data_IF_414451631243
#
_entry.id   IF_414451631243
#
_cell.length_a   1.000
_cell.length_b   1.000
_cell.length_c   1.000
_cell.angle_alpha   90.00
_cell.angle_beta   90.00
_cell.angle_gamma   90.00
#
_symmetry.space_group_name_H-M   'P 1'
#
loop_
_entity.id
_entity.type
_entity.pdbx_description
1 polymer ?
#
# COMPACT_ATOMS: atom_id res chain seq x y z
N UNK A 1 -13.70 -18.57 29.22
CA UNK A 1 -13.18 -18.67 28.03
C UNK A 1 -13.83 -17.51 27.60
N UNK A 2 -13.37 -16.01 27.03
CA UNK A 2 -13.41 -15.11 26.39
C UNK A 2 -13.15 -15.47 24.93
N UNK A 3 -14.59 -15.29 24.30
CA UNK A 3 -14.92 -15.55 22.83
C UNK A 3 -13.84 -14.50 22.27
N UNK A 4 -12.57 -14.64 21.38
CA UNK A 4 -12.36 -13.09 21.06
C UNK A 4 -13.62 -12.55 20.08
N UNK A 5 -14.17 -11.65 20.21
CA UNK A 5 -14.44 -10.70 19.35
C UNK A 5 -14.03 -10.65 18.33
N UNK A 6 -13.88 -10.83 16.77
CA UNK A 6 -13.39 -10.02 16.01
C UNK A 6 -14.38 -9.20 15.40
N UNK A 7 -13.20 -7.84 14.88
CA UNK A 7 -14.11 -6.54 14.17
C UNK A 7 -14.09 -7.02 13.08
N UNK A 8 -14.80 -7.07 12.08
CA UNK A 8 -14.36 -6.47 10.84
C UNK A 8 -14.28 -5.60 10.26
N UNK A 9 -13.18 -5.63 9.32
CA UNK A 9 -12.82 -4.28 8.37
C UNK A 9 -13.87 -4.28 6.94
N UNK A 10 -13.62 -3.31 6.76
CA UNK A 10 -14.74 -2.78 5.86
C UNK A 10 -13.57 -1.68 4.57
N UNK A 11 -13.14 -2.71 3.76
CA UNK A 11 -12.25 -1.77 2.96
C UNK A 11 -13.17 -1.41 1.87
N UNK A 12 -13.20 0.13 1.28
CA UNK A 12 -13.75 0.60 0.40
C UNK A 12 -12.99 1.24 -0.70
N UNK A 13 -13.17 0.64 -1.93
CA UNK A 13 -12.45 0.72 -3.06
C UNK A 13 -13.27 1.66 -4.07
N UNK A 14 -12.52 3.25 -4.23
CA UNK A 14 -13.68 4.13 -5.07
C UNK A 14 -12.33 4.73 -6.45
N UNK A 15 -13.46 5.35 -7.30
CA UNK A 15 -12.35 6.50 -8.09
C UNK A 15 -11.80 7.44 -7.28
N UNK A 16 -13.21 7.61 -6.49
CA UNK A 16 -13.36 8.98 -5.87
C UNK A 16 -13.43 9.00 -4.43
N UNK A 17 -12.50 9.11 -3.29
CA UNK A 17 -12.97 8.93 -1.88
C UNK A 17 -13.98 9.63 -1.12
N UNK A 18 -13.90 11.17 -1.88
CA UNK A 18 -14.27 12.12 -0.88
C UNK A 18 -15.93 11.92 -0.62
N UNK A 19 -16.73 11.31 -1.57
CA UNK A 19 -18.01 11.31 -1.52
C UNK A 19 -18.23 10.44 -0.12
N UNK A 20 -17.39 9.51 -0.25
CA UNK A 20 -17.40 8.21 1.16
C UNK A 20 -17.17 8.74 2.59
N UNK A 21 -16.22 9.68 2.63
CA UNK A 21 -15.57 10.43 3.75
C UNK A 21 -16.81 11.57 4.18
N UNK A 22 -17.32 12.23 2.66
CA UNK A 22 -18.49 13.22 3.54
C UNK A 22 -19.54 12.41 3.99
N UNK A 23 -19.67 11.71 3.26
CA UNK A 23 -21.35 10.81 3.83
C UNK A 23 -20.91 10.39 5.37
N UNK A 24 -19.99 9.70 6.11
CA UNK A 24 -19.44 9.54 6.97
C UNK A 24 -19.65 10.74 7.73
N UNK A 25 -19.05 12.11 7.59
CA UNK A 25 -18.66 13.11 8.33
C UNK A 25 -20.61 13.60 8.56
N UNK A 26 -21.56 13.55 7.60
CA UNK A 26 -22.54 13.89 7.35
C UNK A 26 -23.59 12.85 8.33
N UNK A 27 -23.04 11.85 8.58
CA UNK A 27 -23.85 10.70 9.27
C UNK A 27 -23.26 10.72 10.78
N UNK A 28 -22.32 11.04 11.13
CA UNK A 28 -21.80 11.36 12.28
C UNK A 28 -20.77 12.10 13.04
N UNK A 29 -20.82 13.46 12.30
CA UNK A 29 -20.60 14.57 12.71
C UNK A 29 -19.13 14.31 12.59
N UNK A 30 -18.86 15.47 11.82
CA UNK A 30 -17.48 15.98 11.71
C UNK A 30 -16.03 15.88 12.44
N UNK A 31 -16.49 16.48 13.78
CA UNK A 31 -15.62 16.35 15.26
C UNK A 31 -15.59 14.46 15.15
N UNK A 32 -16.20 13.51 14.88
CA UNK A 32 -16.28 12.20 15.23
C UNK A 32 -15.60 11.26 13.89
N UNK A 33 -14.90 12.44 13.49
CA UNK A 33 -14.26 11.44 11.86
C UNK A 33 -13.06 12.11 11.76
N UNK A 34 -11.61 11.36 11.90
CA UNK A 34 -10.64 12.05 11.60
C UNK A 34 -10.05 10.89 10.94
N UNK A 35 -8.86 11.73 9.74
CA UNK A 35 -7.49 10.61 9.36
C UNK A 35 -6.48 10.39 10.72
N UNK A 36 -6.20 8.88 10.47
CA UNK A 36 -5.50 8.15 11.21
C UNK A 36 -3.89 8.62 11.04
N UNK A 37 -3.09 8.64 11.43
CA UNK A 37 -1.14 9.05 11.63
C UNK A 37 -0.39 7.91 11.34
N UNK A 38 0.09 8.61 10.23
CA UNK A 38 1.40 7.15 9.74
C UNK A 38 2.73 7.70 10.33
N UNK A 39 2.97 7.40 10.88
CA UNK A 39 4.19 7.38 11.30
C UNK A 39 5.90 6.81 10.25
N UNK A 40 6.56 7.40 10.10
CA UNK A 40 7.47 7.33 9.14
C UNK A 40 9.14 7.23 9.75
N UNK A 41 9.10 5.88 10.24
CA UNK A 41 10.39 5.59 10.98
C UNK A 41 11.51 5.05 9.90
N UNK A 42 12.60 5.33 9.82
CA UNK A 42 14.17 4.96 9.46
C UNK A 42 14.09 3.88 8.94
N UNK A 43 14.51 3.40 7.84
CA UNK A 43 14.58 2.24 7.33
C UNK A 43 16.09 2.00 7.28
N UNK A 44 16.57 0.28 6.89
CA UNK A 44 17.55 0.31 6.58
C UNK A 44 18.69 1.04 5.57
N UNK A 45 18.07 1.72 4.24
CA UNK A 45 18.76 2.65 3.73
C UNK A 45 18.76 3.98 4.33
N UNK A 46 17.16 4.51 4.66
CA UNK A 46 17.44 6.44 5.22
C UNK A 46 18.17 6.07 6.30
N UNK A 47 18.61 5.19 7.56
CA UNK A 47 19.30 5.24 8.60
C UNK A 47 20.86 5.29 8.19
N UNK A 48 21.34 4.39 7.06
CA UNK A 48 22.86 4.79 6.49
C UNK A 48 22.47 5.77 6.14
N UNK A 49 21.63 6.41 5.10
CA UNK A 49 21.84 7.77 4.50
C UNK A 49 22.26 8.99 5.71
N UNK A 50 21.58 8.98 6.60
CA UNK A 50 20.95 9.58 7.73
C UNK A 50 22.95 9.41 8.69
N UNK A 51 23.31 8.39 8.63
CA UNK A 51 24.34 8.52 9.39
C UNK A 51 25.16 8.97 8.98
N UNK A 52 25.64 9.00 7.46
CA UNK A 52 26.59 8.93 6.76
C UNK A 52 26.81 10.66 6.76
N UNK A 53 25.53 11.04 6.31
CA UNK A 53 25.45 12.39 6.22
C UNK A 53 25.71 13.04 7.31
N UNK A 54 25.16 12.53 8.70
CA UNK A 54 26.04 12.78 10.14
C UNK A 54 27.54 13.32 10.27
N UNK A 55 28.15 12.07 9.49
CA UNK A 55 29.50 12.04 9.60
C UNK A 55 30.27 12.74 8.78
N UNK A 56 29.12 13.79 7.78
CA UNK A 56 30.01 14.25 6.73
C UNK A 56 30.26 13.78 5.37
N UNK A 57 29.94 12.70 5.05
CA UNK A 57 30.31 12.05 4.11
C UNK A 57 29.64 12.10 2.56
N UNK A 58 30.30 12.47 1.51
CA UNK A 58 29.91 12.97 0.16
C UNK A 58 28.10 11.91 -0.39
N UNK A 59 27.62 12.13 -0.75
CA UNK A 59 26.30 11.86 -0.91
C UNK A 59 26.68 10.53 -2.30
N UNK A 60 27.51 10.64 -3.13
CA UNK A 60 28.02 9.98 -4.38
C UNK A 60 28.69 9.19 -3.41
N UNK A 61 29.28 8.67 -2.19
CA UNK A 61 30.28 7.37 -1.34
C UNK A 61 28.94 6.86 -1.07
N UNK A 62 28.10 6.84 -0.76
CA UNK A 62 27.15 5.87 0.53
C UNK A 62 25.77 5.75 -0.87
N UNK A 63 25.45 6.92 -1.83
CA UNK A 63 24.34 6.69 -2.47
C UNK A 63 24.21 4.43 -3.07
N UNK A 64 25.37 3.92 -3.33
CA UNK A 64 25.48 2.47 -4.15
C UNK A 64 24.67 1.72 -3.02
N UNK A 65 25.35 2.07 -1.72
CA UNK A 65 25.22 1.25 -0.42
C UNK A 65 23.84 1.42 0.11
N UNK A 66 23.19 2.66 0.10
CA UNK A 66 21.66 3.12 0.32
C UNK A 66 20.93 2.40 -0.26
N UNK A 67 21.09 2.14 -2.04
CA UNK A 67 20.33 1.44 -2.82
C UNK A 67 20.11 0.03 -2.69
N UNK A 68 21.32 -0.84 -2.27
CA UNK A 68 21.59 -2.18 -2.20
C UNK A 68 20.65 -2.44 -1.03
N UNK A 69 20.77 -1.69 0.36
CA UNK A 69 20.08 -1.59 1.08
C UNK A 69 18.69 -1.84 1.08
N UNK A 70 18.26 -0.76 0.32
CA UNK A 70 16.52 -0.53 -0.10
C UNK A 70 16.14 -1.53 -0.63
N UNK A 71 17.04 -2.69 -1.92
CA UNK A 71 16.99 -3.82 -2.72
C UNK A 71 16.75 -5.29 -1.81
N UNK A 72 17.45 -5.01 -0.52
CA UNK A 72 17.24 -6.14 0.39
C UNK A 72 16.45 -6.23 1.06
N UNK A 73 15.72 -5.02 1.97
CA UNK A 73 14.50 -4.55 2.21
C UNK A 73 13.20 -4.78 1.76
N UNK A 74 13.47 -4.22 0.66
CA UNK A 74 11.89 -4.40 -0.10
C UNK A 74 12.30 -6.38 -0.92
N UNK A 75 12.95 -7.02 -1.02
CA UNK A 75 12.89 -8.31 -1.21
C UNK A 75 13.01 -8.76 0.51
N UNK A 76 12.87 -8.48 1.51
CA UNK A 76 12.70 -8.94 2.73
C UNK A 76 14.06 -9.65 3.01
N UNK A 77 15.33 -9.39 2.74
CA UNK A 77 16.71 -10.00 2.91
C UNK A 77 16.94 -8.97 3.82
N UNK A 78 18.18 -9.77 4.97
CA UNK A 78 18.92 -9.27 6.20
C UNK A 78 20.08 -8.33 5.38
N UNK A 79 19.91 -6.55 6.29
CA UNK A 79 21.17 -5.89 5.35
C UNK A 79 22.88 -6.68 5.66
N UNK A 80 22.45 -7.65 6.36
CA UNK A 80 24.07 -8.89 6.32
C UNK A 80 24.15 -9.32 5.06
N UNK A 81 23.08 -9.36 3.92
CA UNK A 81 23.27 -9.62 2.72
C UNK A 81 23.90 -9.12 1.98
N UNK A 82 24.09 -7.10 2.27
CA UNK A 82 24.74 -6.31 1.34
C UNK A 82 25.55 -7.27 0.85
N UNK A 83 26.18 -6.71 -0.49
CA UNK A 83 27.70 -7.03 -1.12
C UNK A 83 28.33 -5.93 -0.06
N UNK A 84 28.30 -4.88 0.32
CA UNK A 84 29.00 -3.82 1.27
C UNK A 84 29.02 -4.11 2.58
N UNK A 85 28.22 -5.21 3.04
CA UNK A 85 28.44 -5.88 4.39
C UNK A 85 29.63 -6.86 4.68
N UNK A 86 30.28 -6.97 3.75
CA UNK A 86 31.32 -7.94 3.21
C UNK A 86 32.67 -6.93 3.05
N UNK A 87 32.50 -5.98 2.45
CA UNK A 87 33.44 -4.49 2.64
C UNK A 87 34.21 -3.76 4.29
N UNK A 88 35.16 -4.32 4.15
CA UNK A 88 35.70 -3.99 5.94
C UNK A 88 35.30 -2.59 6.31
N UNK A 89 35.96 -1.78 4.77
CA UNK A 89 35.46 -0.15 5.26
C UNK A 89 34.16 0.25 5.46
N UNK A 90 32.82 -0.08 4.57
CA UNK A 90 31.16 -0.31 4.62
C UNK A 90 30.90 -1.22 6.19
N UNK A 91 31.27 -2.28 6.04
CA UNK A 91 31.05 -3.37 7.02
C UNK A 91 30.09 -2.26 9.04
N UNK A 92 31.40 -1.66 8.85
CA UNK A 92 31.62 -0.52 10.40
C UNK A 92 30.35 0.52 10.45
N UNK A 93 30.30 1.10 9.36
CA UNK A 93 28.98 2.53 9.21
C UNK A 93 27.79 1.31 9.20
N UNK A 94 27.80 0.64 8.04
CA UNK A 94 26.35 -0.03 7.95
C UNK A 94 25.87 -0.50 9.49
N UNK A 95 27.20 -0.72 10.44
CA UNK A 95 26.35 -2.07 11.56
C UNK A 95 26.32 -0.20 12.63
N UNK A 96 26.71 0.49 12.47
CA UNK A 96 26.34 2.29 13.48
C UNK A 96 25.37 2.97 13.13
N UNK A 97 25.16 2.43 11.63
CA UNK A 97 23.31 2.99 11.21
C UNK A 97 22.18 2.46 11.42
N UNK A 98 22.59 1.05 12.04
CA UNK A 98 21.09 0.46 12.72
C UNK A 98 20.78 0.83 13.63
N UNK A 99 21.50 1.57 14.51
CA UNK A 99 21.02 2.61 15.98
C UNK A 99 19.93 3.75 15.61
N UNK A 100 19.94 3.96 14.47
CA UNK A 100 18.67 5.44 13.63
C UNK A 100 17.85 4.34 13.51
N UNK A 101 17.65 2.77 13.36
CA UNK A 101 16.55 2.13 12.21
C UNK A 101 15.42 2.18 13.30
N UNK A 102 14.39 2.35 12.88
CA UNK A 102 12.84 2.72 14.09
C UNK A 102 12.71 4.49 14.01
N UNK A 103 13.71 5.20 14.39
CA UNK A 103 13.57 6.61 14.89
C UNK A 103 12.67 7.16 13.60
N UNK A 104 11.75 7.73 14.54
CA UNK A 104 10.53 8.50 13.38
C UNK A 104 11.21 9.61 12.95
N UNK A 105 10.92 10.09 11.39
CA UNK A 105 12.09 11.09 11.11
C UNK A 105 10.83 12.25 10.58
N UNK A 106 9.75 11.56 10.46
CA UNK A 106 8.26 12.34 9.91
C UNK A 106 6.70 11.45 10.40
N UNK A 107 5.83 12.26 10.15
CA UNK A 107 4.76 12.36 10.08
C UNK A 107 4.44 11.92 8.56
N UNK A 108 2.75 11.78 8.39
CA UNK A 108 2.07 12.02 7.35
C UNK A 108 0.93 10.97 8.17
N UNK A 109 -0.61 11.76 7.42
CA UNK A 109 -2.09 11.09 7.36
C UNK A 109 -1.88 9.36 6.59
N UNK A 110 -2.69 8.92 7.34
CA UNK A 110 -2.81 7.44 6.89
C UNK A 110 -3.15 7.98 5.06
N UNK A 111 -2.56 7.05 3.93
CA UNK A 111 -3.10 6.71 2.88
C UNK A 111 -4.42 6.74 2.25
N UNK A 112 -5.41 6.12 3.31
CA UNK A 112 -6.61 4.82 3.02
C UNK A 112 -7.83 5.78 4.71
N UNK A 113 -6.82 5.62 5.47
CA UNK A 113 -7.95 5.40 6.97
C UNK A 113 -7.90 6.58 7.31
N UNK A 114 -9.49 6.32 7.98
CA UNK A 114 -9.89 7.16 9.28
C UNK A 114 -10.22 6.60 10.03
N UNK A 115 -10.57 7.28 10.97
CA UNK A 115 -10.94 6.77 12.57
C UNK A 115 -12.68 7.05 12.34
N UNK A 116 -13.55 6.29 12.62
CA UNK A 116 -14.79 6.72 13.15
C UNK A 116 -15.42 6.46 14.78
N UNK A 117 -15.95 7.43 15.28
CA UNK A 117 -16.12 7.52 16.35
C UNK A 117 -17.30 7.97 16.71
N UNK A 118 -18.35 7.74 18.07
CA UNK A 118 -19.46 8.04 18.27
C UNK A 118 -19.22 9.51 19.44
N UNK A 119 -17.83 9.52 20.01
CA UNK A 119 -17.24 10.90 20.71
C UNK A 119 -16.50 11.74 19.65
N UNK A 120 -15.71 12.83 20.16
CA UNK A 120 -15.56 13.52 19.99
C UNK A 120 -13.66 13.30 19.69
N UNK A 121 -13.35 12.95 18.22
CA UNK A 121 -12.05 12.41 18.02
C UNK A 121 -10.99 13.08 18.83
N UNK A 122 -11.05 14.56 18.16
CA UNK A 122 -9.91 15.48 19.37
C UNK A 122 -9.97 15.58 20.72
N UNK A 123 -11.22 15.19 21.31
CA UNK A 123 -10.95 15.59 23.21
C UNK A 123 -10.45 13.84 23.47
N UNK A 124 -10.81 13.17 22.58
CA UNK A 124 -10.40 11.64 22.97
C UNK A 124 -9.29 11.09 22.87
N UNK A 125 -8.45 11.52 21.68
CA UNK A 125 -6.99 10.99 21.12
C UNK A 125 -6.25 12.22 20.57
N UNK A 126 -6.77 13.92 20.22
CA UNK A 126 -6.03 14.80 20.26
C UNK A 126 -5.29 14.52 19.03
N UNK A 127 -5.23 15.89 18.39
CA UNK A 127 -4.93 16.12 16.81
C UNK A 127 -3.68 16.97 16.59
N UNK A 128 -3.46 16.48 15.49
CA UNK A 128 -1.75 17.15 15.29
C UNK A 128 -2.05 17.56 13.70
N UNK A 129 -1.65 18.14 13.28
CA UNK A 129 -1.54 19.19 11.82
C UNK A 129 -0.32 17.82 10.91
N UNK A 130 -0.53 17.57 9.97
CA UNK A 130 0.67 17.00 8.49
C UNK A 130 0.60 18.23 7.32
N UNK A 131 1.70 18.38 6.68
CA UNK A 131 1.56 19.52 5.69
C UNK A 131 0.01 19.08 5.21
N UNK A 132 -0.70 18.46 4.53
CA UNK A 132 -1.54 19.00 4.16
C UNK A 132 -2.84 18.38 4.58
N UNK A 133 -2.98 17.59 6.04
CA UNK A 133 -4.35 17.52 6.39
C UNK A 133 -4.30 17.73 7.90
N UNK A 134 -5.10 18.22 8.77
CA UNK A 134 -5.14 17.15 10.63
C UNK A 134 -5.62 15.49 10.14
N UNK A 135 -4.57 15.00 10.98
CA UNK A 135 -5.25 13.67 11.48
C UNK A 135 -5.07 13.34 13.15
N UNK A 136 -5.69 12.34 13.35
CA UNK A 136 -5.39 11.92 15.18
C UNK A 136 -4.08 11.31 15.64
N UNK A 137 -4.12 11.71 16.87
CA UNK A 137 -2.92 10.91 17.41
C UNK A 137 -2.97 9.23 17.83
N UNK A 138 -3.32 8.89 16.72
CA UNK A 138 -4.04 6.96 16.52
C UNK A 138 -3.28 6.90 15.49
N UNK A 139 -2.03 5.79 15.30
CA UNK A 139 -2.05 5.13 13.84
C UNK A 139 -2.85 3.59 13.47
N UNK A 140 -2.56 3.12 12.93
CA UNK A 140 -3.21 2.07 12.12
C UNK A 140 -3.45 0.98 12.96
N UNK A 141 -1.86 0.83 13.64
CA UNK A 141 -1.95 -0.06 14.50
C UNK A 141 -2.36 -0.29 16.07
N UNK A 142 -2.28 0.56 16.15
CA UNK A 142 -3.05 1.03 17.67
C UNK A 142 -4.50 1.53 17.95
N UNK A 143 -4.88 1.67 16.67
CA UNK A 143 -6.59 1.41 16.40
C UNK A 143 -7.12 -0.01 16.44
N UNK A 144 -6.28 -0.95 15.51
CA UNK A 144 -6.99 -2.19 15.61
C UNK A 144 -6.44 -2.91 17.00
N UNK A 145 -5.63 -2.28 17.61
CA UNK A 145 -5.26 -2.56 18.83
C UNK A 145 -6.29 -2.61 20.33
N UNK A 146 -6.83 -1.16 20.23
CA UNK A 146 -7.63 -0.28 20.81
C UNK A 146 -9.45 -0.68 20.35
N UNK A 147 -9.45 -1.73 19.76
CA UNK A 147 -10.99 -1.04 18.86
C UNK A 147 -11.41 -0.31 18.67
N UNK A 148 -10.63 0.52 17.89
CA UNK A 148 -11.80 2.11 17.42
C UNK A 148 -11.99 1.10 16.13
N UNK A 149 -13.10 2.11 15.42
CA UNK A 149 -13.64 1.67 14.02
C UNK A 149 -12.90 2.23 13.15
N UNK A 150 -12.33 1.99 12.11
CA UNK A 150 -11.71 2.29 10.54
C UNK A 150 -12.14 1.94 9.99
N UNK A 151 -12.56 2.98 8.82
CA UNK A 151 -13.15 2.27 7.42
C UNK A 151 -11.53 3.06 6.56
N UNK A 152 -10.52 2.00 5.69
CA UNK A 152 -10.42 2.07 5.09
C UNK A 152 -11.14 2.55 3.57
N UNK A 153 -10.55 4.38 3.13
CA UNK A 153 -11.51 4.22 2.22
C UNK A 153 -10.23 4.72 0.67
N UNK A 154 -9.89 3.67 0.05
CA UNK A 154 -8.94 3.47 -0.92
C UNK A 154 -9.19 3.94 -2.03
N UNK A 155 -8.41 4.73 -2.52
CA UNK A 155 -8.61 5.39 -4.49
C UNK A 155 -7.74 4.44 -5.20
N UNK A 156 -8.57 4.00 -6.01
CA UNK A 156 -7.78 2.83 -6.86
C UNK A 156 -8.07 3.26 -8.68
N UNK A 157 -7.05 3.34 -8.78
CA UNK A 157 -7.03 4.02 -10.49
C UNK A 157 -7.36 3.25 -11.53
N UNK A 158 -7.37 1.82 -11.01
CA UNK A 158 -8.41 0.96 -11.84
C UNK A 158 -9.89 1.31 -12.27
N UNK A 159 -10.30 1.65 -11.38
CA UNK A 159 -12.04 2.07 -11.47
C UNK A 159 -11.89 3.35 -12.17
N UNK A 160 -10.80 4.09 -12.04
CA UNK A 160 -10.92 5.47 -13.13
C UNK A 160 -10.48 5.27 -14.63
N UNK A 161 -9.52 4.30 -14.68
CA UNK A 161 -9.14 3.71 -16.00
C UNK A 161 -10.36 2.97 -16.83
N UNK A 162 -11.18 2.07 -16.37
CA UNK A 162 -12.55 1.54 -16.70
C UNK A 162 -13.45 2.60 -16.62
N UNK A 163 -13.64 3.21 -16.15
CA UNK A 163 -14.38 4.48 -15.82
C UNK A 163 -14.41 4.98 -17.34
N UNK A 164 -12.72 5.63 -17.90
CA UNK A 164 -12.33 6.65 -18.81
C UNK A 164 -12.72 5.87 -20.67
N UNK A 165 -12.03 4.51 -20.00
CA UNK A 165 -12.50 3.44 -21.60
C UNK A 165 -13.51 3.26 -21.82
N UNK A 166 -14.73 3.01 -20.94
CA UNK A 166 -16.09 3.05 -21.25
C UNK A 166 -16.28 4.25 -21.77
N UNK A 167 -16.41 5.64 -21.14
CA UNK A 167 -16.94 7.03 -21.92
C UNK A 167 -16.40 6.65 -22.76
N UNK A 168 -15.50 6.39 -23.29
CA UNK A 168 -14.40 6.52 -24.87
C UNK A 168 -14.90 5.85 -25.60
N UNK A 169 -15.57 4.49 -25.33
CA UNK A 169 -16.16 3.80 -26.31
C UNK A 169 -17.83 3.84 -25.89
N UNK A 170 -18.33 5.01 -25.52
CA UNK A 170 -19.74 5.64 -25.43
C UNK A 170 -20.20 3.86 -24.87
N UNK A 171 -19.88 3.27 -24.09
CA UNK A 171 -20.64 2.39 -23.38
C UNK A 171 -20.88 2.98 -22.25
N UNK A 172 -22.22 2.41 -21.54
CA UNK A 172 -22.59 2.21 -19.80
C UNK A 172 -21.48 1.11 -19.31
N UNK A 173 -20.99 2.31 -17.82
CA UNK A 173 -20.10 0.98 -16.85
C UNK A 173 -21.19 -0.14 -16.55
N UNK A 174 -20.52 -1.42 -17.52
CA UNK A 174 -21.22 -2.91 -17.15
C UNK A 174 -21.57 -3.00 -15.35
N UNK A 175 -22.58 -3.08 -14.82
CA UNK A 175 -22.38 -4.10 -13.65
C UNK A 175 -21.87 -5.56 -14.04
N UNK A 176 -21.41 -6.29 -12.40
CA UNK A 176 -20.71 -7.24 -12.22
C UNK A 176 -21.68 -8.28 -13.22
N UNK A 177 -22.83 -8.49 -12.93
CA UNK A 177 -23.59 -9.26 -13.63
C UNK A 177 -24.04 -9.12 -15.89
N UNK A 178 -23.78 -7.63 -15.91
CA UNK A 178 -23.84 -7.32 -17.34
C UNK A 178 -22.22 -7.92 -17.88
N UNK A 179 -20.97 -7.64 -16.68
CA UNK A 179 -19.86 -8.21 -17.32
C UNK A 179 -19.35 -9.20 -17.55
N UNK A 180 -20.24 -9.75 -16.51
CA UNK A 180 -19.90 -11.49 -16.80
C UNK A 180 -20.76 -11.86 -17.78
N UNK A 181 -21.72 -11.37 -18.16
CA UNK A 181 -22.09 -11.96 -19.73
C UNK A 181 -21.51 -11.17 -21.08
N UNK A 182 -20.70 -10.37 -20.69
CA UNK A 182 -19.86 -9.74 -21.65
C UNK A 182 -18.04 -10.46 -22.26
N UNK A 183 -18.08 -11.43 -21.47
CA UNK A 183 -16.68 -11.86 -20.94
C UNK A 183 -16.64 -13.28 -22.07
N UNK A 184 -16.11 -13.17 -23.05
CA UNK A 184 -15.88 -14.06 -24.39
C UNK A 184 -14.49 -14.59 -24.41
N UNK A 185 -14.39 -15.56 -25.20
CA UNK A 185 -12.80 -16.10 -25.85
C UNK A 185 -11.78 -15.11 -25.49
N UNK A 186 -11.91 -14.00 -27.15
CA UNK A 186 -11.27 -12.93 -27.18
C UNK A 186 -10.83 -12.26 -26.09
N UNK A 187 -11.78 -12.21 -25.08
CA UNK A 187 -10.94 -11.11 -24.09
C UNK A 187 -10.17 -12.32 -23.32
N UNK A 188 -10.38 -13.73 -22.62
CA UNK A 188 -9.01 -14.51 -22.15
C UNK A 188 -8.15 -14.69 -23.23
N UNK A 189 -8.03 -14.43 -24.74
CA UNK A 189 -7.30 -14.88 -25.49
C UNK A 189 -5.77 -13.18 -25.45
N UNK A 190 -6.23 -12.24 -24.89
CA UNK A 190 -5.63 -11.45 -24.68
C UNK A 190 -4.28 -12.01 -23.80
N UNK A 191 -5.03 -12.76 -22.92
CA UNK A 191 -3.40 -13.16 -21.95
C UNK A 191 -2.37 -14.51 -22.53
N UNK A 192 -3.18 -14.85 -23.38
CA UNK A 192 -2.56 -16.21 -24.46
C UNK A 192 -1.39 -15.31 -25.40
N UNK A 193 -2.13 -14.23 -25.76
CA UNK A 193 -1.15 -13.15 -26.87
C UNK A 193 -0.16 -12.69 -25.52
N UNK A 194 -0.30 -12.28 -24.50
CA UNK A 194 0.58 -11.77 -23.57
C UNK A 194 0.34 -9.80 -24.00
N UNK A 195 -1.10 -9.60 -23.96
CA UNK A 195 -1.30 -8.22 -24.18
C UNK A 195 -1.85 -7.82 -22.77
N UNK A 196 -0.40 -7.54 -22.20
CA UNK A 196 -0.78 -7.52 -20.22
C UNK A 196 -0.38 -6.24 -20.20
N UNK A 197 0.34 -5.24 -20.68
CA UNK A 197 1.01 -3.78 -20.39
C UNK A 197 0.41 -2.87 -19.34
N UNK A 198 -1.30 -3.33 -19.73
CA UNK A 198 -2.11 -2.47 -18.74
C UNK A 198 -2.89 -3.14 -17.98
N UNK A 199 -2.66 -4.38 -17.76
CA UNK A 199 -3.88 -5.15 -17.15
C UNK A 199 -3.54 -5.44 -15.68
N UNK A 200 -4.24 -4.70 -14.78
CA UNK A 200 -3.97 -4.60 -13.57
C UNK A 200 -3.65 -5.85 -13.09
N UNK A 201 -2.80 -6.23 -11.68
CA UNK A 201 -2.63 -7.34 -11.42
C UNK A 201 -1.20 -8.72 -12.69
N UNK A 202 -1.24 -8.39 -13.92
CA UNK A 202 -0.87 -9.20 -15.05
C UNK A 202 0.31 -8.00 -15.73
N UNK A 203 0.42 -7.05 -15.28
CA UNK A 203 1.43 -6.32 -16.18
C UNK A 203 2.81 -6.12 -16.13
N UNK A 204 3.52 -7.35 -15.32
CA UNK A 204 4.96 -7.18 -15.03
C UNK A 204 5.36 -8.08 -16.18
N UNK A 205 6.92 -8.30 -16.13
CA UNK A 205 6.99 -8.99 -17.47
C UNK A 205 7.30 -10.42 -16.82
N UNK A 206 7.24 -9.98 -15.95
CA UNK A 206 7.47 -11.62 -14.83
C UNK A 206 5.90 -12.28 -15.35
N UNK A 207 4.75 -11.87 -14.80
CA UNK A 207 3.63 -12.02 -14.63
C UNK A 207 2.77 -12.57 -15.97
N UNK A 208 2.97 -11.59 -17.10
CA UNK A 208 3.09 -11.45 -18.89
C UNK A 208 3.38 -13.33 -18.96
N UNK A 209 4.91 -13.80 -18.55
CA UNK A 209 5.33 -14.99 -19.06
C UNK A 209 4.70 -15.98 -18.41
N UNK A 210 4.13 -15.89 -17.39
CA UNK A 210 3.29 -16.76 -16.77
C UNK A 210 2.16 -17.07 -17.10
N UNK A 211 1.41 -15.90 -17.07
CA UNK A 211 -0.03 -15.73 -17.63
C UNK A 211 -0.17 -16.20 -19.42
N UNK A 212 0.97 -16.10 -20.24
CA UNK A 212 0.70 -16.74 -21.63
C UNK A 212 1.13 -17.93 -21.75
N UNK A 213 1.57 -18.42 -20.65
CA UNK A 213 2.08 -20.19 -20.45
C UNK A 213 0.44 -21.04 -19.94
N UNK A 214 -0.25 -20.46 -18.91
CA UNK A 214 -1.01 -20.54 -17.89
C UNK A 214 -2.20 -20.76 -19.37
N UNK A 215 -2.62 -19.21 -19.78
CA UNK A 215 -3.90 -19.21 -20.85
C UNK A 215 -4.88 -19.03 -20.39
N UNK A 216 -5.41 -18.77 -19.15
CA UNK A 216 -6.43 -18.47 -18.33
C UNK A 216 -7.80 -18.66 -19.25
N UNK A 217 -8.50 -19.47 -18.93
CA UNK A 217 -9.85 -19.64 -19.78
C UNK A 217 -11.23 -18.56 -18.83
N UNK A 218 -11.14 -18.76 -17.63
CA UNK A 218 -12.57 -18.16 -16.92
C UNK A 218 -11.98 -17.03 -16.08
N UNK A 219 -13.05 -16.33 -14.86
CA UNK A 219 -12.68 -15.63 -13.79
C UNK A 219 -12.08 -16.32 -13.00
N UNK A 220 -12.16 -17.38 -12.60
CA UNK A 220 -12.04 -18.46 -11.94
C UNK A 220 -10.25 -18.62 -11.80
N UNK A 221 -10.21 -19.18 -13.37
CA UNK A 221 -8.65 -19.58 -13.53
C UNK A 221 -7.93 -18.46 -13.46
N UNK A 222 -8.51 -16.87 -13.75
CA UNK A 222 -7.47 -15.69 -13.57
C UNK A 222 -7.33 -15.14 -12.17
N UNK A 223 -8.33 -15.77 -11.47
CA UNK A 223 -7.97 -15.30 -9.74
C UNK A 223 -7.58 -16.50 -9.40
N UNK A 224 -7.26 -17.98 -9.59
CA UNK A 224 -6.11 -18.72 -9.30
C UNK A 224 -4.64 -18.03 -9.45
N UNK A 225 -4.82 -17.44 -10.40
CA UNK A 225 -3.66 -17.16 -11.09
C UNK A 225 -2.76 -16.06 -10.67
N UNK A 226 -3.83 -15.01 -10.21
CA UNK A 226 -3.13 -13.82 -9.63
C UNK A 226 -2.93 -14.20 -8.15
N UNK A 227 -3.60 -15.35 -7.73
CA UNK A 227 -3.14 -15.83 -6.01
C UNK A 227 -2.24 -16.74 -6.57
N UNK A 228 -1.41 -17.21 -7.10
CA UNK A 228 -0.86 -18.14 -7.01
C UNK A 228 0.81 -17.40 -7.22
N UNK A 229 0.72 -16.51 -8.06
CA UNK A 229 1.81 -15.30 -8.81
C UNK A 229 2.52 -14.15 -7.46
N UNK A 230 1.39 -14.32 -6.10
CA UNK A 230 1.95 -13.04 -5.35
C UNK A 230 2.72 -13.64 -4.03
N UNK A 231 4.52 -13.20 -3.88
CA UNK A 231 5.36 -13.92 -3.21
C UNK A 231 4.86 -14.62 -1.85
N UNK A 232 3.76 -15.11 -1.47
CA UNK A 232 3.29 -15.53 -0.27
C UNK A 232 2.02 -16.58 0.28
N UNK A 233 2.45 -17.91 -0.87
CA UNK A 233 1.38 -18.98 -1.04
C UNK A 233 2.39 -19.89 -0.53
N UNK A 234 2.93 -20.00 0.28
CA UNK A 234 3.67 -20.71 0.57
C UNK A 234 3.72 -20.52 2.48
#
# INVERSE_FOLDING_TARGET
MFRKKRYYRIDLNSANREPFIKASEDLLGKENCAWLISWKPLQDSSALRLYCKGIGMNIEDYEEVGKDLAELSQNKKPYTDSQYYKDENWKPIIEESRKFVGVVEGISESPCSIVLSTNNVRENLGMIRTKTKPCCLLDGYNCDKYKYLKNDYLAVEVWHLIADVCKMAKIKIPTISELDNLLDDKTFDIYAKGLTCTINQADSLWATRLVQRYKPKSVAEMSSFVAVIRPRMC
#
